data_IF_271136153554
#
_entry.id   IF_271136153554
#
_cell.length_a   1.000
_cell.length_b   1.000
_cell.length_c   1.000
_cell.angle_alpha   90.00
_cell.angle_beta   90.00
_cell.angle_gamma   90.00
#
_symmetry.space_group_name_H-M   'P 1'
#
loop_
_entity.id
_entity.type
_entity.pdbx_description
1 polymer ?
#
# COMPACT_ATOMS: atom_id res chain seq x y z
N UNK A 1 0.06 -0.33 27.60
CA UNK A 1 -0.44 -1.80 26.81
C UNK A 1 -1.09 -2.33 25.46
N UNK A 2 -1.54 -1.89 24.67
CA UNK A 2 -1.83 -1.82 23.17
C UNK A 2 -0.68 -2.13 22.49
N UNK A 3 0.06 -0.97 22.49
CA UNK A 3 1.53 -1.05 21.63
C UNK A 3 2.39 -1.93 22.00
N UNK A 4 2.68 -2.30 23.15
CA UNK A 4 3.40 -3.65 23.74
C UNK A 4 2.48 -4.71 23.27
N UNK A 5 1.26 -5.05 23.27
CA UNK A 5 0.72 -6.27 23.59
C UNK A 5 1.27 -6.59 21.62
N UNK A 6 0.77 -5.85 21.09
CA UNK A 6 0.82 -6.04 19.26
C UNK A 6 2.13 -5.90 19.00
N UNK A 7 3.41 -5.49 19.55
CA UNK A 7 4.84 -5.23 19.35
C UNK A 7 5.49 -7.09 19.70
N UNK A 8 4.56 -7.34 20.98
CA UNK A 8 5.26 -8.59 21.42
C UNK A 8 4.81 -9.85 20.68
N UNK A 9 3.51 -9.59 20.56
CA UNK A 9 2.80 -10.21 19.30
C UNK A 9 3.15 -10.55 18.12
N UNK A 10 3.95 -9.60 17.68
CA UNK A 10 4.43 -9.32 16.23
C UNK A 10 5.63 -9.70 15.99
N UNK A 11 6.70 -9.62 17.36
CA UNK A 11 7.96 -10.28 17.46
C UNK A 11 7.73 -11.44 17.04
N UNK A 12 6.89 -12.31 18.24
CA UNK A 12 6.66 -13.49 18.23
C UNK A 12 6.44 -14.22 16.79
N UNK A 13 5.09 -13.82 16.25
CA UNK A 13 4.59 -14.18 14.71
C UNK A 13 6.31 -14.30 13.85
N UNK A 14 6.53 -13.15 14.01
CA UNK A 14 7.83 -12.79 13.00
C UNK A 14 9.20 -14.00 12.91
N UNK A 15 8.79 -14.25 14.26
CA UNK A 15 10.51 -15.13 14.98
C UNK A 15 10.06 -16.76 14.29
N UNK A 16 9.04 -17.00 14.62
CA UNK A 16 8.18 -18.37 13.85
C UNK A 16 7.82 -18.63 13.10
N UNK A 17 7.94 -17.20 11.60
CA UNK A 17 7.88 -17.39 10.17
C UNK A 17 5.82 -17.44 10.63
N UNK A 18 4.99 -16.85 11.26
CA UNK A 18 4.08 -16.72 11.14
C UNK A 18 3.65 -15.93 10.38
N UNK A 19 2.41 -15.86 8.98
CA UNK A 19 1.78 -14.84 8.54
C UNK A 19 0.84 -13.97 8.92
N UNK A 20 0.99 -12.85 9.91
CA UNK A 20 0.31 -12.31 10.32
C UNK A 20 -0.15 -11.18 10.20
N UNK A 21 -1.05 -9.99 9.61
CA UNK A 21 -1.70 -9.00 9.82
C UNK A 21 -1.17 -8.33 10.81
N UNK A 22 -0.51 -7.05 10.65
CA UNK A 22 -0.08 -5.89 11.37
C UNK A 22 -1.15 -4.78 11.67
N UNK A 23 -2.20 -4.57 11.18
CA UNK A 23 -3.45 -4.03 11.07
C UNK A 23 -4.29 -5.17 12.03
N UNK A 24 -4.86 -6.00 11.72
CA UNK A 24 -5.48 -7.05 12.50
C UNK A 24 -4.65 -6.92 14.29
N UNK A 25 -3.41 -7.25 14.19
CA UNK A 25 -3.34 -7.65 15.52
C UNK A 25 -2.97 -6.22 16.37
N UNK A 26 -2.73 -4.79 15.34
CA UNK A 26 -3.24 -3.68 16.29
C UNK A 26 -4.61 -3.25 16.76
N UNK A 27 -5.59 -3.86 16.13
CA UNK A 27 -6.78 -3.18 16.61
C UNK A 27 -6.95 -4.76 17.07
N UNK A 28 -6.86 -5.87 17.61
CA UNK A 28 -6.89 -6.82 18.45
C UNK A 28 -6.71 -6.28 19.36
N UNK A 29 -4.98 -5.87 19.81
CA UNK A 29 -4.95 -5.07 20.98
C UNK A 29 -5.54 -4.35 21.44
N UNK A 30 -5.82 -3.10 20.62
CA UNK A 30 -6.86 -1.87 20.90
C UNK A 30 -8.23 -2.93 21.84
N UNK A 31 -8.69 -3.57 21.25
CA UNK A 31 -10.04 -4.09 21.82
C UNK A 31 -9.46 -4.83 22.67
N UNK A 32 -8.76 -5.85 23.12
CA UNK A 32 -8.58 -6.72 23.94
C UNK A 32 -8.12 -5.77 25.09
N UNK A 33 -7.24 -4.95 24.88
CA UNK A 33 -6.64 -4.24 26.26
C UNK A 33 -8.17 -2.96 26.54
N UNK A 34 -9.17 -2.57 25.90
CA UNK A 34 -10.06 -1.93 26.41
C UNK A 34 -10.97 -2.72 27.72
N UNK A 35 -11.23 -4.14 26.52
CA UNK A 35 -12.03 -5.17 26.95
C UNK A 35 -11.74 -5.87 28.53
N UNK A 36 -10.38 -5.79 28.82
CA UNK A 36 -9.34 -6.23 30.08
C UNK A 36 -9.68 -5.43 31.03
N UNK A 37 -8.96 -3.80 30.70
CA UNK A 37 -8.19 -2.76 31.44
C UNK A 37 -9.64 -1.81 31.92
N UNK A 38 -10.50 -1.58 30.97
CA UNK A 38 -11.83 -0.67 31.14
C UNK A 38 -13.09 -1.67 31.68
N UNK A 39 -13.67 -2.29 30.40
CA UNK A 39 -14.76 -3.40 30.14
C UNK A 39 -15.11 -3.46 29.18
N UNK A 40 -15.68 -4.55 28.41
CA UNK A 40 -16.49 -4.64 27.37
C UNK A 40 -17.19 -3.58 26.79
N UNK A 41 -18.23 -2.75 28.04
CA UNK A 41 -19.28 -1.54 27.37
C UNK A 41 -18.90 -0.34 26.57
N UNK A 42 -17.52 -0.35 27.38
CA UNK A 42 -16.88 0.79 26.35
C UNK A 42 -16.76 0.71 24.89
N UNK A 43 -16.52 -0.44 24.57
CA UNK A 43 -16.09 -0.73 22.99
C UNK A 43 -17.28 -0.63 22.21
N UNK A 44 -16.70 0.28 20.96
CA UNK A 44 -17.66 0.46 19.60
C UNK A 44 -17.91 -0.81 19.01
N UNK A 45 -18.71 -1.73 19.15
CA UNK A 45 -18.87 -2.61 18.32
C UNK A 45 -18.99 -2.91 17.30
N UNK A 46 -20.25 -1.61 16.96
CA UNK A 46 -20.42 -1.74 15.04
C UNK A 46 -19.00 -1.05 14.45
N UNK A 47 -18.27 -0.22 15.25
CA UNK A 47 -16.79 0.01 14.50
C UNK A 47 -16.03 -1.37 14.51
N UNK A 48 -16.19 -2.00 15.38
CA UNK A 48 -15.21 -2.94 15.29
C UNK A 48 -15.71 -4.26 14.00
N UNK A 49 -17.24 -4.40 14.41
CA UNK A 49 -17.99 -4.76 13.34
C UNK A 49 -17.81 -4.74 12.14
N UNK A 50 -17.98 -3.33 11.65
CA UNK A 50 -17.01 -2.70 9.97
C UNK A 50 -15.89 -3.08 9.95
N UNK A 51 -14.93 -2.87 10.68
CA UNK A 51 -13.47 -2.95 10.58
C UNK A 51 -13.33 -4.66 9.85
N UNK A 52 -14.11 -5.77 10.63
CA UNK A 52 -14.09 -6.97 10.66
C UNK A 52 -14.64 -7.45 9.09
N UNK A 53 -15.53 -6.80 8.67
CA UNK A 53 -16.33 -6.83 7.47
C UNK A 53 -15.42 -6.53 6.65
N UNK A 54 -14.54 -5.28 6.62
CA UNK A 54 -13.41 -4.94 5.68
C UNK A 54 -12.42 -5.89 5.15
N UNK A 55 -12.21 -6.78 6.44
CA UNK A 55 -10.97 -7.65 6.36
C UNK A 55 -11.81 -8.91 4.94
N UNK A 56 -12.89 -8.88 4.55
CA UNK A 56 -13.77 -9.83 3.90
C UNK A 56 -14.00 -9.29 2.52
N UNK A 57 -14.09 -8.38 2.64
CA UNK A 57 -14.57 -6.99 1.61
C UNK A 57 -13.84 -7.20 0.55
N UNK A 58 -12.78 -6.21 1.45
CA UNK A 58 -11.43 -5.39 0.41
C UNK A 58 -10.59 -6.77 -0.33
N UNK A 59 -10.30 -7.95 0.32
CA UNK A 59 -9.75 -9.55 -0.59
C UNK A 59 -10.93 -9.67 -1.59
N UNK A 60 -12.24 -9.62 -1.71
CA UNK A 60 -13.11 -9.99 -2.42
C UNK A 60 -13.05 -9.14 -3.57
N UNK A 61 -12.89 -7.65 -3.51
CA UNK A 61 -13.04 -6.49 -4.63
C UNK A 61 -11.41 -6.80 -4.98
N UNK A 62 -10.46 -6.68 -4.39
CA UNK A 62 -9.03 -6.59 -4.79
C UNK A 62 -8.79 -7.87 -5.37
N UNK A 63 -9.30 -8.94 -5.29
CA UNK A 63 -9.12 -10.56 -6.26
C UNK A 63 -10.09 -10.20 -7.23
N UNK A 64 -11.26 -9.88 -7.38
CA UNK A 64 -12.08 -9.42 -8.79
C UNK A 64 -11.29 -8.66 -9.29
N UNK A 65 -10.91 -7.45 -9.21
CA UNK A 65 -9.90 -6.47 -9.81
C UNK A 65 -8.44 -7.07 -10.61
N UNK A 66 -8.04 -8.08 -9.63
CA UNK A 66 -6.90 -8.17 -10.13
C UNK A 66 -7.15 -9.49 -11.06
N UNK A 67 -8.54 -10.08 -10.61
CA UNK A 67 -8.67 -11.08 -11.93
C UNK A 67 -9.21 -10.93 -13.32
N UNK A 68 -9.79 -9.48 -12.97
CA UNK A 68 -10.13 -8.87 -14.76
C UNK A 68 -8.99 -8.45 -15.15
N UNK A 69 -7.59 -7.87 -14.64
CA UNK A 69 -6.64 -6.76 -14.78
C UNK A 69 -5.73 -8.25 -15.85
N UNK A 70 -6.05 -9.26 -14.83
CA UNK A 70 -5.04 -10.26 -15.39
C UNK A 70 -5.08 -10.55 -16.71
N UNK A 71 -7.21 -10.92 -16.76
CA UNK A 71 -7.24 -11.59 -17.60
C UNK A 71 -7.35 -10.91 -19.01
N UNK A 72 -7.34 -9.22 -18.88
CA UNK A 72 -7.00 -8.14 -20.01
C UNK A 72 -5.65 -8.31 -20.34
N UNK A 73 -4.71 -8.57 -19.80
CA UNK A 73 -3.50 -8.89 -20.00
C UNK A 73 -3.23 -10.06 -21.06
N UNK A 74 -4.00 -10.89 -20.14
CA UNK A 74 -3.85 -12.72 -20.96
C UNK A 74 -4.19 -12.26 -22.36
N UNK A 75 -5.44 -11.55 -22.79
CA UNK A 75 -6.07 -11.53 -24.18
C UNK A 75 -5.45 -10.44 -24.39
N UNK A 76 -5.04 -9.04 -24.05
CA UNK A 76 -4.53 -7.98 -24.80
C UNK A 76 -3.20 -8.83 -25.43
N UNK A 77 -2.37 -9.04 -24.38
CA UNK A 77 -0.75 -9.27 -25.03
C UNK A 77 -0.58 -10.56 -24.68
N UNK A 78 -0.80 -11.54 -23.84
CA UNK A 78 -0.31 -13.15 -24.10
C UNK A 78 -0.36 -14.05 -24.95
N UNK A 79 -1.90 -13.62 -25.37
CA UNK A 79 -2.42 -14.85 -26.12
C UNK A 79 -2.62 -13.73 -27.50
N UNK A 80 -1.65 -12.83 -27.79
CA UNK A 80 -1.35 -12.59 -29.35
C UNK A 80 -1.01 -13.07 -30.27
N UNK A 81 -0.78 -13.33 -31.31
CA UNK A 81 0.27 -13.46 -32.44
C UNK A 81 1.78 -12.94 -32.18
N UNK A 82 1.59 -11.40 -31.87
CA UNK A 82 3.37 -10.84 -31.44
C UNK A 82 2.99 -10.33 -30.28
N UNK A 83 3.08 -11.39 -29.10
CA UNK A 83 2.78 -10.86 -27.64
C UNK A 83 4.18 -9.60 -26.97
N UNK A 84 5.10 -9.80 -27.85
CA UNK A 84 6.00 -8.22 -27.72
C UNK A 84 5.77 -7.04 -27.60
N UNK A 85 5.23 -7.33 -29.22
CA UNK A 85 4.77 -5.91 -29.82
C UNK A 85 3.66 -5.61 -29.37
N UNK A 86 2.35 -6.37 -28.70
CA UNK A 86 1.51 -6.28 -27.51
C UNK A 86 1.82 -5.68 -26.57
N UNK A 87 3.22 -6.26 -26.09
CA UNK A 87 3.28 -5.65 -24.69
C UNK A 87 3.49 -3.78 -24.47
N UNK A 88 4.61 -3.69 -25.33
CA UNK A 88 5.15 -2.51 -25.88
C UNK A 88 3.98 -1.51 -25.65
N UNK A 89 2.65 -1.85 -26.60
CA UNK A 89 1.66 -1.05 -27.04
C UNK A 89 0.69 -1.23 -25.45
N UNK A 90 0.53 -2.04 -25.00
CA UNK A 90 -0.52 -2.11 -24.03
C UNK A 90 -0.14 -1.94 -22.45
N UNK A 91 1.43 -2.21 -21.99
CA UNK A 91 1.80 -1.64 -20.34
C UNK A 91 1.64 -0.54 -20.27
N UNK A 92 2.05 0.86 -21.26
CA UNK A 92 2.16 1.74 -20.80
C UNK A 92 0.82 2.14 -20.17
N UNK A 93 -0.40 1.54 -21.01
CA UNK A 93 -1.59 1.79 -20.21
C UNK A 93 -1.67 1.19 -18.85
N UNK A 94 -1.16 -0.09 -18.83
CA UNK A 94 -1.13 -0.23 -16.93
C UNK A 94 0.17 0.46 -16.39
N UNK A 95 0.74 0.78 -16.98
CA UNK A 95 1.57 1.58 -16.26
C UNK A 95 1.10 2.74 -15.65
N UNK A 96 0.02 3.70 -16.98
CA UNK A 96 -0.92 4.96 -16.42
C UNK A 96 -2.00 4.30 -15.36
N UNK A 97 -2.26 3.43 -15.23
CA UNK A 97 -3.73 2.93 -14.50
C UNK A 97 -2.73 3.00 -12.62
N UNK A 98 -1.81 2.43 -12.71
CA UNK A 98 -0.96 2.28 -11.42
C UNK A 98 -0.71 3.47 -10.87
N UNK A 99 0.22 4.23 -11.90
CA UNK A 99 0.90 5.83 -11.32
C UNK A 99 -0.62 6.90 -11.08
N UNK A 100 -1.65 6.82 -11.21
CA UNK A 100 -2.56 7.41 -11.17
C UNK A 100 -3.52 7.12 -9.98
N UNK A 101 -3.82 5.71 -9.77
CA UNK A 101 -3.91 5.30 -8.76
C UNK A 101 -3.34 5.79 -7.17
N UNK A 102 -1.77 5.20 -7.87
CA UNK A 102 -1.25 5.76 -6.65
C UNK A 102 -0.61 7.11 -5.81
N UNK A 103 -0.77 7.90 -7.21
CA UNK A 103 -0.91 9.24 -7.05
C UNK A 103 -2.10 9.57 -6.49
N UNK A 104 -3.20 9.32 -6.59
CA UNK A 104 -4.59 9.55 -6.14
C UNK A 104 -4.12 9.34 -4.56
N UNK A 105 -4.09 8.11 -4.23
CA UNK A 105 -3.74 7.87 -3.09
C UNK A 105 -3.08 8.74 -1.97
N UNK A 106 -1.92 8.88 -2.28
CA UNK A 106 -0.84 10.17 -2.07
C UNK A 106 -1.54 11.49 -1.81
N UNK A 107 -1.76 12.36 -2.94
CA UNK A 107 -2.70 13.32 -2.81
C UNK A 107 -3.91 13.32 -2.19
N UNK A 108 -4.79 12.65 -1.65
CA UNK A 108 -6.21 12.45 -1.00
C UNK A 108 -5.77 12.26 0.34
N UNK A 109 -4.81 11.15 0.53
CA UNK A 109 -4.52 10.64 2.62
C UNK A 109 -3.25 10.89 2.49
N UNK A 110 -1.79 11.05 1.52
CA UNK A 110 -0.67 11.07 2.50
C UNK A 110 -0.14 12.14 2.37
N UNK A 111 -0.73 13.44 1.82
CA UNK A 111 0.46 14.55 2.00
C UNK A 111 -1.01 14.93 3.39
N UNK A 112 -2.06 14.86 3.40
CA UNK A 112 -2.81 15.54 4.51
C UNK A 112 -1.88 15.14 6.16
N UNK A 113 -0.66 14.06 5.96
CA UNK A 113 -0.37 13.87 7.24
C UNK A 113 1.09 14.70 7.75
N UNK A 114 1.51 15.39 6.19
CA UNK A 114 2.49 16.29 6.59
C UNK A 114 1.92 17.60 6.27
N UNK A 115 -0.04 17.83 6.79
CA UNK A 115 0.03 19.45 6.40
C UNK A 115 -0.41 19.98 5.01
N UNK A 116 -0.20 19.00 3.87
CA UNK A 116 -0.83 19.69 2.77
C UNK A 116 -2.37 18.69 2.41
N UNK A 117 -2.72 19.84 2.54
CA UNK A 117 -4.28 19.21 1.85
C UNK A 117 -4.94 20.44 0.30
N UNK A 118 -4.80 18.95 -0.54
CA UNK A 118 -5.45 19.18 -1.62
C UNK A 118 -6.96 18.81 -1.69
N UNK A 119 -7.68 20.20 -2.49
CA UNK A 119 -9.14 19.64 -3.00
C UNK A 119 -9.31 17.94 -3.49
N UNK A 120 -10.36 17.59 -3.86
CA UNK A 120 -10.95 16.54 -4.78
C UNK A 120 -10.23 16.76 -6.11
N UNK A 121 -10.47 18.14 -6.71
CA UNK A 121 -10.33 18.19 -8.48
C UNK A 121 -8.46 18.59 -8.36
N UNK A 122 -7.75 19.35 -7.53
CA UNK A 122 -6.43 19.30 -7.27
C UNK A 122 -6.00 17.49 -7.44
N UNK A 123 -6.50 16.83 -6.17
CA UNK A 123 -5.62 15.74 -6.27
C UNK A 123 -5.94 15.30 -7.40
N UNK A 124 -7.02 14.83 -8.30
CA UNK A 124 -7.40 14.42 -9.82
C UNK A 124 -6.37 14.92 -10.57
N UNK A 125 -6.26 16.03 -10.88
CA UNK A 125 -5.41 17.00 -11.81
C UNK A 125 -4.03 16.70 -11.62
N UNK A 126 -3.74 17.09 -10.17
CA UNK A 126 -2.13 16.32 -10.17
C UNK A 126 -1.84 14.86 -10.62
N UNK A 127 -2.49 14.32 -9.99
CA UNK A 127 -2.50 12.51 -10.32
C UNK A 127 -2.25 12.28 -11.62
N UNK A 128 -3.58 12.70 -12.56
CA UNK A 128 -3.25 12.66 -13.75
C UNK A 128 -2.25 13.27 -14.78
N UNK A 129 -1.41 14.12 -13.99
CA UNK A 129 -0.22 15.05 -14.49
C UNK A 129 0.91 13.70 -14.22
N UNK A 130 1.07 13.26 -12.78
CA UNK A 130 2.33 12.39 -12.44
C UNK A 130 1.81 11.37 -13.09
N UNK A 131 0.75 10.44 -13.61
CA UNK A 131 0.38 9.62 -14.32
C UNK A 131 0.71 9.62 -15.56
N UNK A 132 0.51 10.50 -16.11
CA UNK A 132 1.22 10.87 -17.64
C UNK A 132 2.83 11.18 -17.65
N UNK A 133 3.19 11.40 -16.59
CA UNK A 133 4.83 11.84 -16.56
C UNK A 133 5.52 10.66 -16.79
N UNK A 134 4.72 9.74 -15.60
CA UNK A 134 5.51 8.40 -15.37
C UNK A 134 5.27 7.30 -16.68
N UNK A 135 4.36 7.48 -17.23
CA UNK A 135 4.03 6.46 -18.34
C UNK A 135 4.71 7.01 -19.70
N UNK A 136 4.71 8.25 -19.94
CA UNK A 136 5.67 8.91 -20.74
C UNK A 136 7.16 8.32 -20.95
N UNK A 137 7.78 8.22 -19.28
CA UNK A 137 9.11 8.12 -19.01
C UNK A 137 9.25 6.27 -19.36
N UNK A 138 8.29 5.65 -18.68
CA UNK A 138 8.24 4.35 -19.00
C UNK A 138 8.09 3.96 -20.54
N UNK A 139 7.25 4.66 -21.52
CA UNK A 139 6.94 4.45 -22.90
C UNK A 139 8.71 4.63 -23.37
N UNK A 140 9.35 5.67 -22.87
CA UNK A 140 10.57 5.38 -23.63
C UNK A 140 11.65 4.60 -23.22
N UNK A 141 11.42 4.53 -22.36
CA UNK A 141 12.35 3.18 -21.51
C UNK A 141 11.88 1.84 -22.63
N UNK A 142 10.54 1.99 -22.37
CA UNK A 142 10.07 0.03 -23.76
C UNK A 142 10.62 0.25 -24.90
N UNK A 143 10.85 1.64 -25.27
CA UNK A 143 11.56 1.55 -26.81
C UNK A 143 12.64 1.20 -26.74
N UNK A 144 13.39 1.82 -25.87
CA UNK A 144 14.90 1.32 -25.79
C UNK A 144 15.27 -0.49 -25.89
N UNK A 145 14.62 -1.54 -25.43
CA UNK A 145 13.90 -2.80 -25.23
C UNK A 145 14.11 -2.90 -27.34
N UNK A 146 14.71 -3.45 -27.46
CA UNK A 146 14.98 -4.67 -28.36
C UNK A 146 14.76 -5.99 -28.31
N UNK A 147 14.04 -6.43 -30.02
CA UNK A 147 13.91 -7.91 -29.78
C UNK A 147 14.87 -8.70 -30.05
N UNK A 148 16.73 -8.20 -30.41
CA UNK A 148 17.38 -9.26 -30.95
C UNK A 148 17.81 -10.19 -29.90
N UNK A 149 17.32 -10.38 -29.29
CA UNK A 149 18.19 -11.85 -28.25
C UNK A 149 16.92 -12.58 -29.16
N UNK A 150 15.88 -12.54 -29.79
CA UNK A 150 14.63 -13.77 -29.86
C UNK A 150 15.42 -14.86 -30.88
N UNK A 151 16.38 -13.92 -31.60
CA UNK A 151 17.02 -15.36 -32.65
C UNK A 151 18.01 -16.48 -32.17
N UNK A 152 18.55 -16.11 -30.81
CA UNK A 152 19.59 -17.02 -30.21
C UNK A 152 18.58 -18.34 -29.22
N UNK A 153 18.13 -17.98 -28.69
CA UNK A 153 17.28 -18.82 -27.76
C UNK A 153 15.75 -19.31 -28.05
N UNK A 154 15.32 -19.11 -29.25
CA UNK A 154 14.34 -19.46 -29.42
C UNK A 154 12.55 -19.27 -28.23
N UNK A 155 13.06 -18.74 -27.21
CA UNK A 155 12.13 -18.14 -25.80
C UNK A 155 10.90 -17.42 -26.74
N UNK A 156 10.03 -17.29 -27.16
CA UNK A 156 8.56 -16.41 -27.62
C UNK A 156 8.65 -15.40 -26.85
N UNK A 157 8.88 -15.30 -25.47
CA UNK A 157 8.70 -14.49 -24.15
C UNK A 157 9.26 -13.72 -23.49
N UNK A 158 10.91 -14.26 -24.02
CA UNK A 158 11.89 -13.44 -23.57
C UNK A 158 11.67 -11.66 -23.56
N UNK A 159 11.65 -11.08 -24.75
CA UNK A 159 11.13 -9.84 -24.82
C UNK A 159 10.03 -9.18 -24.17
N UNK A 160 8.82 -10.29 -24.00
CA UNK A 160 7.59 -10.04 -23.15
C UNK A 160 8.22 -9.60 -21.50
N UNK A 161 9.06 -10.24 -21.52
CA UNK A 161 9.43 -10.85 -19.82
C UNK A 161 10.25 -9.50 -19.31
N UNK A 162 11.05 -9.12 -20.34
CA UNK A 162 11.65 -7.68 -20.32
C UNK A 162 10.82 -6.05 -19.73
N UNK A 163 9.74 -6.41 -21.00
CA UNK A 163 8.92 -5.12 -20.93
C UNK A 163 7.96 -5.51 -19.50
N UNK A 164 7.69 -6.42 -19.08
CA UNK A 164 7.05 -6.65 -17.69
C UNK A 164 7.78 -5.89 -16.50
N UNK A 165 9.10 -6.30 -16.80
CA UNK A 165 10.61 -5.94 -15.73
C UNK A 165 9.98 -5.22 -15.41
N UNK A 166 10.01 -4.13 -15.88
CA UNK A 166 9.79 -2.29 -15.58
C UNK A 166 8.40 -2.17 -15.31
N UNK A 167 7.62 -2.68 -15.58
CA UNK A 167 6.11 -2.75 -14.90
C UNK A 167 6.19 -2.86 -13.62
N UNK A 168 6.62 -4.31 -13.56
CA UNK A 168 7.05 -4.80 -11.88
C UNK A 168 7.97 -4.47 -11.13
N UNK A 169 8.89 -3.71 -11.58
CA UNK A 169 9.80 -2.77 -10.60
C UNK A 169 8.83 -1.87 -10.54
N UNK A 170 8.18 -0.66 -11.16
CA UNK A 170 7.45 0.39 -10.85
C UNK A 170 6.41 0.06 -10.26
N UNK A 171 5.27 -1.17 -10.44
CA UNK A 171 4.45 -1.62 -9.37
C UNK A 171 4.99 -2.12 -7.57
N UNK A 172 6.24 -2.61 -8.11
CA UNK A 172 6.70 -2.96 -6.76
C UNK A 172 7.18 -1.90 -5.58
N UNK A 173 7.65 -0.90 -6.66
CA UNK A 173 7.61 0.44 -5.93
C UNK A 173 6.52 1.24 -4.67
N UNK A 174 5.75 1.46 -6.08
CA UNK A 174 4.36 1.56 -5.72
C UNK A 174 3.58 0.62 -4.49
N UNK A 175 4.26 -0.60 -5.05
CA UNK A 175 2.96 -1.35 -3.20
C UNK A 175 4.17 -1.20 -1.92
N UNK A 176 5.45 -1.00 -2.12
CA UNK A 176 6.26 -0.67 -0.94
C UNK A 176 5.47 0.50 -0.06
N UNK A 177 5.59 1.23 -1.09
CA UNK A 177 4.82 2.79 -0.76
C UNK A 177 3.54 2.78 0.32
N UNK A 178 2.73 1.87 -0.56
CA UNK A 178 1.40 1.85 -0.33
C UNK A 178 1.40 0.99 1.33
N UNK A 179 1.90 0.03 1.36
CA UNK A 179 2.46 -0.45 2.44
C UNK A 179 3.01 -0.17 3.61
N UNK A 180 3.91 0.64 3.22
CA UNK A 180 4.92 1.31 3.86
C UNK A 180 4.24 2.34 4.94
N UNK A 181 3.49 2.79 4.35
CA UNK A 181 2.27 4.19 4.71
C UNK A 181 0.96 3.72 5.71
N UNK A 182 0.54 2.36 5.21
CA UNK A 182 -0.32 1.57 6.34
C UNK A 182 0.47 1.20 7.43
N UNK A 183 1.64 0.86 7.28
CA UNK A 183 2.20 0.22 8.42
C UNK A 183 2.80 0.95 9.62
N UNK A 184 2.92 2.26 8.78
CA UNK A 184 3.58 3.55 9.75
C UNK A 184 2.03 3.98 10.53
N UNK A 185 1.19 4.26 10.05
CA UNK A 185 -0.13 4.32 10.47
C UNK A 185 -0.69 3.48 11.35
N UNK A 186 -0.45 2.12 11.74
CA UNK A 186 -0.25 1.14 12.66
C UNK A 186 0.08 1.10 13.53
N UNK A 187 1.32 1.79 13.47
CA UNK A 187 2.30 2.13 14.64
C UNK A 187 1.71 3.54 15.21
N UNK A 188 1.73 4.51 14.57
CA UNK A 188 1.51 5.82 14.55
C UNK A 188 0.16 6.32 15.03
N UNK A 189 -0.69 5.82 14.70
CA UNK A 189 -1.73 6.08 14.96
C UNK A 189 -2.22 6.04 16.73
N UNK A 190 -1.98 5.05 17.34
CA UNK A 190 -2.53 4.83 18.51
C UNK A 190 -1.16 5.53 19.29
N UNK A 191 -0.01 5.68 18.71
CA UNK A 191 1.09 6.47 19.40
C UNK A 191 0.31 8.25 19.73
N UNK A 192 0.15 8.58 18.63
CA UNK A 192 -0.41 9.92 18.34
C UNK A 192 -1.51 10.40 19.45
N UNK A 193 -2.81 8.91 19.03
CA UNK A 193 -3.91 8.98 19.69
C UNK A 193 -3.19 9.29 21.99
N UNK A 194 -2.13 8.39 22.23
CA UNK A 194 -1.75 8.57 23.60
C UNK A 194 -1.04 9.88 23.85
N UNK A 195 -0.05 10.16 22.70
CA UNK A 195 0.51 11.67 23.23
C UNK A 195 -0.26 12.57 23.03
N UNK A 196 -1.53 12.43 22.14
CA UNK A 196 -2.65 13.53 22.08
C UNK A 196 -3.44 13.69 23.69
N UNK A 197 -3.84 12.38 24.45
CA UNK A 197 -4.45 12.14 25.91
C UNK A 197 -3.67 13.16 26.69
N UNK A 198 -2.02 12.66 26.79
CA UNK A 198 -1.52 13.03 27.96
C UNK A 198 -1.20 14.67 28.15
N UNK A 199 -1.21 15.36 26.69
CA UNK A 199 -0.88 16.59 26.79
C UNK A 199 -1.98 17.52 26.87
N UNK A 200 -3.50 16.44 26.66
CA UNK A 200 -4.96 17.37 27.03
C UNK A 200 -5.05 17.15 28.67
N UNK A 201 -4.65 16.73 29.13
CA UNK A 201 -4.60 16.22 30.37
C UNK A 201 -5.80 15.47 30.77
N UNK A 202 -5.94 14.42 29.62
CA UNK A 202 -7.09 13.26 29.87
C UNK A 202 -8.22 13.97 28.70
N UNK A 203 -8.36 14.90 28.03
CA UNK A 203 -9.04 14.88 27.55
C UNK A 203 -9.47 13.93 25.78
N UNK A 204 -9.97 13.28 25.47
CA UNK A 204 -10.04 12.55 24.22
C UNK A 204 -10.59 13.34 22.66
N UNK A 205 -9.69 14.06 22.03
CA UNK A 205 -10.25 13.89 20.78
C UNK A 205 -10.89 13.58 19.89
N UNK A 206 -11.85 13.48 19.24
CA UNK A 206 -12.15 12.69 17.69
C UNK A 206 -10.97 12.75 16.50
N UNK A 207 -9.99 13.49 16.42
CA UNK A 207 -9.30 13.44 15.57
C UNK A 207 -7.59 13.93 16.61
N UNK A 208 -6.83 13.34 16.47
CA UNK A 208 -5.41 13.56 17.09
C UNK A 208 -4.17 14.05 15.83
N UNK A 209 -3.97 15.22 15.87
CA UNK A 209 -3.10 15.81 15.08
C UNK A 209 -1.44 14.75 14.92
N UNK A 210 -1.12 14.21 14.21
CA UNK A 210 0.20 13.40 14.56
C UNK A 210 1.73 14.72 13.97
N UNK A 211 2.00 15.02 15.38
CA UNK A 211 3.49 15.65 15.08
C UNK A 211 4.35 14.61 14.07
N UNK A 212 5.28 15.48 13.69
CA UNK A 212 6.32 15.25 12.30
C UNK A 212 7.07 14.06 13.43
N UNK A 213 8.06 14.60 14.21
CA UNK A 213 8.41 13.61 14.90
C UNK A 213 8.33 12.05 15.55
N UNK A 214 6.64 11.88 15.94
CA UNK A 214 6.06 10.44 15.86
C UNK A 214 6.15 9.86 14.27
N UNK A 215 6.03 10.61 13.69
CA UNK A 215 6.22 10.02 11.94
C UNK A 215 7.63 9.48 12.52
N UNK A 216 8.79 10.62 12.63
CA UNK A 216 10.20 9.95 12.20
C UNK A 216 9.98 8.58 13.29
N UNK A 217 9.72 8.87 14.33
CA UNK A 217 10.15 7.60 15.67
C UNK A 217 9.26 5.86 14.95
N UNK A 218 8.26 6.42 14.06
CA UNK A 218 7.47 5.19 13.38
C UNK A 218 8.14 4.51 12.01
N UNK A 219 8.57 5.77 11.19
CA UNK A 219 8.98 5.19 10.37
C UNK A 219 10.31 4.40 10.44
N UNK A 220 11.26 5.28 11.50
CA UNK A 220 13.00 4.79 11.92
C UNK A 220 12.64 3.44 12.41
N UNK A 221 11.99 2.92 13.60
CA UNK A 221 11.47 1.54 13.87
C UNK A 221 10.96 0.45 12.27
N UNK A 222 9.82 0.92 11.64
CA UNK A 222 10.47 0.05 10.60
C UNK A 222 11.18 -0.18 9.97
N UNK A 223 12.06 1.00 9.44
CA UNK A 223 13.41 0.78 8.96
C UNK A 223 14.35 -0.29 10.02
N UNK A 224 14.13 0.25 11.22
CA UNK A 224 15.26 -0.97 11.91
C UNK A 224 14.76 -2.11 12.21
N UNK A 225 13.28 -2.63 12.09
CA UNK A 225 13.12 -3.89 12.12
C UNK A 225 12.92 -4.25 11.12
N UNK A 226 12.71 -3.74 9.70
CA UNK A 226 13.09 -4.61 8.49
C UNK A 226 14.63 -4.80 8.46
N UNK A 227 15.55 -4.26 9.29
CA UNK A 227 17.40 -4.40 8.82
C UNK A 227 17.61 -5.74 9.72
N UNK A 228 16.97 -6.37 10.60
CA UNK A 228 16.96 -7.14 12.06
C UNK A 228 16.31 -8.54 11.17
N UNK A 229 14.99 -8.14 10.64
CA UNK A 229 14.94 -9.57 9.95
C UNK A 229 15.09 -10.21 8.82
#
# INVERSE_FOLDING_TARGET
GTLLAAGIWLLIASYFGWPVSTTHSIVGAIVGFAAVGIGVDVIQWPKVASIAASWVISPVIAGTISFLLFTSVKKLILQTENPFMSAKRYVPFYMFLTAFLVSMVTFVKGLKHVGISFTTSQSIAWSLVFALMITVLGALLLQRIDNTTREKNGAMFDGVERVFAILMVFTACAMAFAHGSNDVANAIGPLAAIVSVVQSGGDIAATSDVPFWILLIGASGIVIGLAML
#
